data_IF_784717720430
#
_entry.id   IF_784717720430
#
_cell.length_a   1.000
_cell.length_b   1.000
_cell.length_c   1.000
_cell.angle_alpha   90.00
_cell.angle_beta   90.00
_cell.angle_gamma   90.00
#
_symmetry.space_group_name_H-M   'P 1'
#
loop_
_entity.id
_entity.type
_entity.pdbx_description
1 polymer ?
#
# COMPACT_ATOMS: atom_id res chain seq x y z
N UNK A 1 14.90 6.69 2.39
CA UNK A 1 13.60 5.84 1.44
C UNK A 1 12.49 6.15 2.36
N UNK A 2 11.23 6.50 1.49
CA UNK A 2 9.99 6.82 1.69
C UNK A 2 8.97 6.24 0.87
N UNK A 3 7.70 5.50 1.85
CA UNK A 3 7.16 4.73 0.74
C UNK A 3 5.63 5.36 0.93
N UNK A 4 5.08 5.69 -0.04
CA UNK A 4 3.36 6.51 -0.82
C UNK A 4 2.99 5.28 -0.65
N UNK A 5 1.65 4.75 0.48
CA UNK A 5 0.82 3.96 -0.27
C UNK A 5 -0.78 4.40 -0.09
N UNK A 6 -1.05 4.54 -1.89
CA UNK A 6 -2.25 4.81 -2.58
C UNK A 6 -3.34 3.43 -1.72
N UNK A 7 -4.57 4.72 -1.51
CA UNK A 7 -5.78 3.54 -1.01
C UNK A 7 -6.83 3.99 -1.74
N UNK A 8 -7.56 2.81 -1.36
CA UNK A 8 -9.12 3.18 -1.93
C UNK A 8 -10.08 2.06 -1.70
N UNK A 9 -11.54 2.43 -1.86
CA UNK A 9 -12.80 1.47 -0.97
C UNK A 9 -12.03 -0.28 -2.12
N UNK A 10 -12.80 -0.86 -1.03
CA UNK A 10 -12.40 -2.23 -2.20
C UNK A 10 -13.40 -2.59 -3.45
N UNK A 11 -12.53 -3.19 -4.21
CA UNK A 11 -12.97 -2.95 -5.82
C UNK A 11 -12.60 -1.92 -6.36
N UNK A 12 -12.17 -0.70 -5.85
CA UNK A 12 -11.48 0.21 -7.07
C UNK A 12 -10.82 -0.10 -7.80
N UNK A 13 -10.85 0.51 -9.38
CA UNK A 13 -9.94 0.11 -10.43
C UNK A 13 -8.05 0.20 -9.68
N UNK A 14 -7.05 -0.35 -10.48
CA UNK A 14 -5.75 -0.27 -10.31
C UNK A 14 -5.61 1.40 -10.87
N UNK A 15 -4.49 2.17 -10.19
CA UNK A 15 -4.11 3.64 -10.53
C UNK A 15 -3.52 3.64 -11.29
N UNK A 16 -4.06 4.21 -12.89
CA UNK A 16 -3.16 4.59 -13.67
C UNK A 16 -2.31 5.79 -13.03
N UNK A 17 -1.10 6.24 -14.30
CA UNK A 17 -0.16 7.13 -13.50
C UNK A 17 -0.64 8.52 -13.82
N UNK A 18 -1.61 8.80 -14.28
CA UNK A 18 -2.18 10.41 -13.56
C UNK A 18 -2.97 10.15 -12.54
N UNK A 19 -3.78 9.78 -12.72
CA UNK A 19 -4.69 9.19 -11.67
C UNK A 19 -3.86 9.47 -10.29
N UNK A 20 -2.58 8.87 -10.28
CA UNK A 20 -1.42 8.55 -8.88
C UNK A 20 -1.63 10.40 -8.51
N UNK A 21 -1.29 10.92 -9.22
CA UNK A 21 -1.24 12.54 -9.19
C UNK A 21 -2.50 13.17 -8.08
N UNK A 22 -3.41 12.53 -8.36
CA UNK A 22 -4.68 13.36 -7.82
C UNK A 22 -5.50 12.65 -6.42
N UNK A 23 -4.89 10.89 -6.17
CA UNK A 23 -5.28 10.22 -5.10
C UNK A 23 -4.35 11.00 -4.26
N UNK A 24 -4.89 10.96 -2.86
CA UNK A 24 -4.27 11.07 -1.77
C UNK A 24 -3.95 9.78 -1.49
N UNK A 25 -1.86 9.86 -0.73
CA UNK A 25 -1.72 8.59 0.04
C UNK A 25 -0.81 8.80 1.24
N UNK A 26 -0.41 8.06 1.64
CA UNK A 26 0.00 8.30 3.29
C UNK A 26 1.50 7.35 3.00
N UNK A 27 2.36 8.69 3.53
CA UNK A 27 3.61 8.32 3.53
C UNK A 27 4.41 7.16 4.82
N UNK A 28 5.60 6.30 4.95
CA UNK A 28 6.29 5.45 5.57
C UNK A 28 7.57 5.69 5.60
N UNK A 29 8.28 5.22 6.70
CA UNK A 29 9.48 5.20 6.52
C UNK A 29 10.19 3.78 5.92
N UNK A 30 9.01 2.97 6.07
CA UNK A 30 9.97 1.64 5.90
C UNK A 30 8.71 0.67 5.46
N UNK A 31 9.20 -0.07 4.15
CA UNK A 31 8.38 -1.32 3.45
C UNK A 31 7.60 -1.69 4.25
N UNK A 32 7.93 -2.51 5.27
CA UNK A 32 7.11 -2.81 6.70
C UNK A 32 6.14 -2.53 7.13
N UNK A 33 6.25 -1.19 7.49
CA UNK A 33 5.25 -0.11 8.02
C UNK A 33 4.49 0.30 6.46
N UNK A 34 4.31 0.46 5.42
CA UNK A 34 3.72 0.36 4.24
C UNK A 34 2.83 -0.69 3.88
N UNK A 35 3.43 -1.76 3.85
CA UNK A 35 2.88 -2.80 4.07
C UNK A 35 2.09 -3.69 5.31
N UNK A 36 2.10 -3.08 6.25
CA UNK A 36 1.28 -3.37 7.85
C UNK A 36 0.20 -2.58 7.47
N UNK A 37 0.28 -1.24 6.90
CA UNK A 37 -0.61 -0.33 6.77
C UNK A 37 -1.97 -0.89 5.34
N UNK A 38 -1.38 -1.37 4.85
CA UNK A 38 -1.70 -2.32 3.45
C UNK A 38 -2.53 -3.14 4.14
N UNK A 39 -1.80 -4.02 4.94
CA UNK A 39 -2.89 -5.29 5.81
C UNK A 39 -4.14 -4.62 6.84
N UNK A 40 -3.84 -3.37 7.49
CA UNK A 40 -4.33 -3.22 8.36
C UNK A 40 -5.72 -2.45 7.54
N UNK A 41 -5.84 -1.25 6.56
CA UNK A 41 -6.62 -0.88 5.40
C UNK A 41 -7.60 -2.36 5.65
N UNK A 42 -7.22 -3.59 4.71
CA UNK A 42 -8.43 -4.54 4.62
C UNK A 42 -9.20 -4.80 5.52
N UNK A 43 -8.54 -4.61 6.88
CA UNK A 43 -8.91 -4.80 8.41
C UNK A 43 -10.49 -4.23 8.33
N UNK A 44 -10.43 -2.68 7.56
CA UNK A 44 -11.50 -1.69 7.69
C UNK A 44 -11.99 -1.37 6.56
N UNK A 45 -12.27 -2.62 5.27
CA UNK A 45 -12.82 -2.53 4.57
C UNK A 45 -12.37 -1.51 2.83
N UNK A 46 -11.05 -1.44 3.20
CA UNK A 46 -9.85 -0.34 2.69
C UNK A 46 -8.82 -1.52 1.60
N UNK A 47 -8.78 -1.11 0.92
CA UNK A 47 -7.26 -1.70 0.10
C UNK A 47 -6.38 -1.06 -0.27
N UNK A 48 -5.03 -1.22 0.19
CA UNK A 48 -3.71 -0.63 -0.69
C UNK A 48 -3.90 -0.86 -2.06
N UNK A 49 -3.93 0.45 -3.46
CA UNK A 49 -3.80 0.08 -4.62
C UNK A 49 -2.31 0.00 -5.32
N UNK A 50 -1.48 0.52 -4.65
CA UNK A 50 0.01 0.66 -5.06
C UNK A 50 1.05 1.54 -3.42
N UNK A 51 1.71 0.59 -3.29
CA UNK A 51 3.15 1.32 -2.85
C UNK A 51 4.23 1.54 -3.46
N UNK A 52 4.80 2.96 -3.22
CA UNK A 52 5.92 3.43 -4.25
C UNK A 52 6.94 3.97 -3.41
N UNK A 53 7.90 3.57 -3.36
CA UNK A 53 9.18 3.73 -3.11
C UNK A 53 9.42 5.81 -4.07
N UNK A 54 10.58 6.43 -2.82
CA UNK A 54 11.22 7.23 -3.74
C UNK A 54 12.87 6.93 -4.85
N UNK A 55 13.06 5.21 -4.21
CA UNK A 55 14.12 4.61 -5.00
C UNK A 55 13.46 3.72 -6.07
N UNK A 56 12.07 4.03 -6.69
CA UNK A 56 11.53 3.18 -7.78
C UNK A 56 10.79 1.83 -7.86
N UNK A 57 10.73 1.60 -6.43
CA UNK A 57 10.20 0.71 -5.79
C UNK A 57 9.01 0.52 -6.04
N UNK A 58 7.97 -0.19 -6.70
CA UNK A 58 6.48 -0.49 -6.90
C UNK A 58 6.15 -1.19 -6.56
N UNK A 59 4.85 -2.17 -6.32
CA UNK A 59 4.41 -2.68 -5.56
C UNK A 59 2.84 -2.59 -6.13
N UNK A 60 2.37 -3.45 -7.04
CA UNK A 60 0.97 -3.19 -7.07
C UNK A 60 0.01 -4.05 -6.46
N UNK A 61 -1.31 -3.97 -6.26
CA UNK A 61 -2.44 -4.35 -5.60
C UNK A 61 -1.88 -6.10 -5.19
N UNK A 62 -1.70 -6.92 -6.47
CA UNK A 62 -1.48 -8.35 -6.35
C UNK A 62 0.23 -8.26 -5.82
N UNK A 63 0.77 -8.04 -5.66
CA UNK A 63 2.29 -7.81 -5.16
C UNK A 63 1.98 -7.62 -3.72
N UNK A 64 1.62 -6.48 -3.51
CA UNK A 64 0.87 -6.41 -1.76
C UNK A 64 0.09 -7.31 -1.42
N UNK A 65 -0.85 -8.10 -2.19
CA UNK A 65 -1.31 -8.96 -1.43
C UNK A 65 -0.55 -10.73 -1.02
N UNK A 66 0.10 -10.24 -2.43
CA UNK A 66 0.81 -11.56 -1.45
C UNK A 66 2.25 -11.62 -0.32
N UNK A 67 2.72 -9.99 -1.22
CA UNK A 67 3.31 -9.89 0.76
C UNK A 67 2.92 -10.26 1.91
N UNK A 68 1.48 -9.70 1.73
CA UNK A 68 0.72 -9.77 3.47
C UNK A 68 0.68 -10.99 3.83
N UNK A 69 0.15 -12.04 2.53
CA UNK A 69 0.28 -12.76 2.73
C UNK A 69 1.19 -14.16 3.13
N UNK A 70 2.87 -13.43 3.22
CA UNK A 70 3.58 -14.39 3.66
C UNK A 70 4.36 -13.31 4.56
N UNK A 71 3.98 -12.50 5.09
CA UNK A 71 4.75 -11.95 5.77
C UNK A 71 3.43 -11.73 7.37
N UNK A 72 4.53 -12.32 8.45
CA UNK A 72 3.60 -11.60 9.80
C UNK A 72 3.55 -10.17 10.05
N UNK A 73 2.88 -9.57 9.66
CA UNK A 73 2.78 -8.27 10.16
C UNK A 73 2.38 -8.08 10.98
N UNK A 74 3.05 -8.28 12.39
CA UNK A 74 2.45 -8.68 14.19
C UNK A 74 2.61 -6.98 14.71
N UNK A 75 2.00 -6.39 14.97
CA UNK A 75 1.79 -5.69 16.14
C UNK A 75 3.26 -4.65 16.32
N UNK A 76 3.61 -4.10 16.04
CA UNK A 76 4.02 -2.48 16.76
C UNK A 76 2.76 -1.87 17.49
N UNK A 77 2.57 -1.88 18.58
CA UNK A 77 1.51 -1.00 19.24
C UNK A 77 2.14 0.26 18.96
#
# INVERSE_FOLDING_TARGET
>A
MTYRVYSGPQGAPDLSPLEKQRVLYKEFMSMDEALWWASHLRKQGRVALSIEGDDGTTLDRRAIGAAISVAPFARSA
#
